data_IF_783995552232
#
_entry.id   IF_783995552232
#
_cell.length_a   1.000
_cell.length_b   1.000
_cell.length_c   1.000
_cell.angle_alpha   90.00
_cell.angle_beta   90.00
_cell.angle_gamma   90.00
#
_symmetry.space_group_name_H-M   'P 1'
#
loop_
_entity.id
_entity.type
_entity.pdbx_description
1 polymer ?
#
# COMPACT_ATOMS: atom_id res chain seq x y z
N UNK A 1 11.27 9.15 17.11
CA UNK A 1 10.72 10.02 15.85
C UNK A 1 11.46 11.52 15.91
N UNK A 2 11.27 11.78 16.74
CA UNK A 2 11.81 13.48 17.15
C UNK A 2 13.08 13.34 17.35
N UNK A 3 13.99 12.31 18.29
CA UNK A 3 15.15 12.34 18.19
C UNK A 3 16.04 12.15 16.61
N UNK A 4 15.30 11.24 15.57
CA UNK A 4 15.55 11.33 14.22
C UNK A 4 15.43 12.94 13.55
N UNK A 5 14.10 13.63 13.86
CA UNK A 5 14.38 15.37 13.53
C UNK A 5 15.41 16.01 13.75
N UNK A 6 15.84 15.85 15.03
CA UNK A 6 16.86 16.52 15.51
C UNK A 6 18.41 16.17 14.78
N UNK A 7 18.01 14.94 14.29
CA UNK A 7 19.57 14.35 13.74
C UNK A 7 19.87 14.52 12.61
N UNK A 8 18.56 14.96 11.74
CA UNK A 8 18.51 15.91 10.82
C UNK A 8 18.47 14.16 9.41
N UNK A 9 17.70 13.47 9.79
CA UNK A 9 17.13 12.23 9.33
C UNK A 9 16.38 12.33 8.51
N UNK A 10 16.27 11.75 7.08
CA UNK A 10 15.16 11.16 6.49
C UNK A 10 14.00 10.34 7.40
N UNK A 11 12.84 10.89 7.56
CA UNK A 11 11.75 10.17 8.25
C UNK A 11 11.01 9.57 6.83
N UNK A 12 10.31 8.29 7.35
CA UNK A 12 9.32 7.56 6.67
C UNK A 12 7.80 8.60 6.78
N UNK A 13 7.09 7.55 5.65
CA UNK A 13 5.56 8.74 5.72
C UNK A 13 4.97 8.61 6.89
N UNK A 14 4.03 9.33 7.25
CA UNK A 14 3.82 10.33 8.48
C UNK A 14 2.95 8.74 9.23
N UNK A 15 2.26 8.44 8.28
CA UNK A 15 1.66 6.66 8.67
C UNK A 15 2.20 5.99 9.21
N UNK A 16 3.93 5.94 8.63
CA UNK A 16 4.81 4.37 9.01
C UNK A 16 5.25 5.21 10.54
N UNK A 17 5.68 6.74 10.84
CA UNK A 17 5.77 6.82 11.87
C UNK A 17 4.65 7.17 13.17
N UNK A 18 3.52 6.82 12.96
CA UNK A 18 2.50 6.64 14.07
C UNK A 18 2.54 5.24 14.06
N UNK A 19 2.83 4.39 13.07
CA UNK A 19 2.92 2.68 13.62
C UNK A 19 4.15 2.29 14.37
N UNK A 20 5.09 3.01 14.08
CA UNK A 20 6.28 2.92 14.79
C UNK A 20 6.43 3.40 16.06
N UNK A 21 5.41 4.06 16.41
CA UNK A 21 5.02 4.80 17.71
C UNK A 21 4.29 3.66 18.43
N UNK A 22 3.51 2.29 17.61
CA UNK A 22 2.50 1.59 18.46
C UNK A 22 0.92 2.01 18.42
N UNK A 23 0.86 3.15 17.21
CA UNK A 23 -0.63 4.14 16.96
C UNK A 23 -0.93 3.44 15.80
N UNK A 24 -2.73 3.79 15.26
CA UNK A 24 -3.14 3.54 13.84
C UNK A 24 -2.23 4.65 12.93
N UNK A 25 -2.16 4.15 12.16
CA UNK A 25 -1.20 5.01 10.50
C UNK A 25 -1.81 6.41 10.39
N UNK A 26 -3.38 6.66 11.05
CA UNK A 26 -4.09 7.78 11.08
C UNK A 26 -3.76 8.97 12.24
N UNK A 27 -3.24 8.36 13.34
CA UNK A 27 -3.21 8.95 15.03
C UNK A 27 -2.19 10.06 14.17
N UNK A 28 -1.42 10.30 13.10
CA UNK A 28 -0.63 11.80 13.62
C UNK A 28 -0.84 12.63 11.89
N UNK A 29 -1.85 12.46 11.49
CA UNK A 29 -2.14 12.99 10.14
C UNK A 29 -3.85 13.23 9.94
N UNK A 30 -4.44 12.85 11.30
CA UNK A 30 -6.44 13.36 11.01
C UNK A 30 -6.49 13.36 12.73
N UNK A 31 -6.69 14.49 13.37
CA UNK A 31 -7.11 15.18 14.21
C UNK A 31 -8.25 14.33 15.08
N UNK A 32 -9.24 13.67 13.93
CA UNK A 32 -10.43 12.44 15.02
C UNK A 32 -9.74 11.36 15.20
N UNK A 33 -8.69 10.79 14.57
CA UNK A 33 -8.66 9.44 14.95
C UNK A 33 -7.60 9.62 16.42
N UNK A 34 -7.14 9.92 17.02
CA UNK A 34 -6.24 10.40 18.22
C UNK A 34 -6.19 11.94 18.54
N UNK A 35 -6.93 13.01 19.04
CA UNK A 35 -6.68 14.10 19.18
C UNK A 35 -5.52 14.46 20.11
N UNK A 36 -5.79 13.65 21.37
CA UNK A 36 -4.44 13.95 22.13
C UNK A 36 -3.05 13.88 21.46
N UNK A 37 -2.77 12.70 20.81
CA UNK A 37 -1.47 12.42 20.61
C UNK A 37 -0.97 13.62 19.17
N UNK A 38 -2.11 13.44 18.38
CA UNK A 38 -2.17 14.39 17.31
C UNK A 38 -1.44 15.80 18.03
N UNK A 39 -2.39 16.38 18.62
CA UNK A 39 -2.18 17.81 18.80
C UNK A 39 -0.96 17.70 19.68
N UNK A 40 -0.25 16.88 20.76
CA UNK A 40 1.14 16.57 21.28
C UNK A 40 2.15 16.58 20.05
N UNK A 41 2.14 15.75 18.96
CA UNK A 41 3.42 15.49 18.01
C UNK A 41 3.37 16.92 17.32
N UNK A 42 1.81 17.43 16.78
CA UNK A 42 2.02 19.28 16.87
C UNK A 42 2.79 20.34 17.58
N UNK A 43 2.21 20.38 18.73
CA UNK A 43 3.07 20.79 19.82
C UNK A 43 4.47 20.38 19.68
N UNK A 44 4.86 19.55 19.51
CA UNK A 44 6.57 19.24 19.59
C UNK A 44 6.86 19.70 18.52
N UNK A 45 6.69 19.57 17.37
CA UNK A 45 6.92 19.85 16.00
C UNK A 45 6.91 21.17 15.54
N UNK A 46 6.10 22.10 16.34
CA UNK A 46 6.08 23.63 16.36
C UNK A 46 6.74 24.31 17.15
N UNK A 47 7.10 23.86 18.29
CA UNK A 47 7.29 24.67 19.62
C UNK A 47 9.13 24.15 20.11
N UNK A 48 8.98 22.85 19.73
CA UNK A 48 10.44 22.37 20.32
C UNK A 48 11.49 21.98 19.02
N UNK A 49 10.74 21.96 17.91
CA UNK A 49 11.82 21.32 16.82
C UNK A 49 11.57 22.47 15.68
N UNK A 50 12.04 23.95 16.22
CA UNK A 50 11.69 24.88 15.07
C UNK A 50 12.95 25.43 14.16
N UNK A 51 14.34 24.44 14.93
CA UNK A 51 14.91 24.79 14.26
C UNK A 51 15.59 23.54 13.49
N UNK A 52 14.55 22.48 13.44
CA UNK A 52 14.90 21.58 12.79
C UNK A 52 13.79 21.15 11.53
N UNK A 53 14.38 21.25 10.26
CA UNK A 53 13.49 20.92 9.38
C UNK A 53 12.69 19.50 8.85
N UNK A 54 11.61 19.37 9.24
CA UNK A 54 11.39 17.99 8.82
C UNK A 54 11.37 17.35 7.58
N UNK A 55 12.32 16.24 7.53
CA UNK A 55 12.86 15.91 6.10
C UNK A 55 12.03 14.21 6.04
N UNK A 56 10.78 14.91 6.02
CA UNK A 56 9.72 13.60 5.49
C UNK A 56 9.17 13.23 4.13
N UNK A 57 9.69 11.64 3.83
CA UNK A 57 8.82 11.50 2.68
C UNK A 57 7.28 11.80 2.29
N UNK A 58 7.17 12.44 1.35
CA UNK A 58 5.55 13.07 1.04
C UNK A 58 4.98 11.97 0.58
N UNK A 59 3.40 11.40 1.02
CA UNK A 59 2.61 10.36 0.29
C UNK A 59 1.69 11.01 -0.40
N UNK A 60 2.07 12.30 -0.62
CA UNK A 60 0.70 13.53 -1.65
C UNK A 60 1.24 12.96 -3.01
N UNK A 61 0.92 11.68 -3.45
CA UNK A 61 0.96 11.07 -5.00
C UNK A 61 -0.55 11.76 -5.66
N UNK A 62 -0.65 12.12 -6.71
CA UNK A 62 -1.87 12.59 -7.92
C UNK A 62 -2.90 11.68 -7.72
N UNK A 63 -4.00 12.02 -7.11
CA UNK A 63 -4.82 10.85 -7.08
C UNK A 63 -5.52 10.17 -8.32
N UNK A 64 -5.28 10.81 -9.84
CA UNK A 64 -6.01 10.32 -10.79
C UNK A 64 -4.35 9.87 -11.78
N UNK A 65 -3.82 9.30 -11.15
CA UNK A 65 -2.50 9.17 -12.54
C UNK A 65 -1.93 7.68 -11.72
N UNK A 66 -1.52 7.18 -12.56
CA UNK A 66 -0.84 5.76 -12.78
C UNK A 66 0.39 5.71 -12.02
N UNK A 67 1.03 5.56 -10.86
CA UNK A 67 2.08 5.73 -10.28
C UNK A 67 2.53 4.20 -10.29
N UNK A 68 4.19 3.78 -10.98
CA UNK A 68 4.97 2.71 -10.84
C UNK A 68 6.37 3.25 -10.44
N UNK A 69 7.28 2.42 -10.18
CA UNK A 69 8.30 1.86 -10.29
C UNK A 69 9.20 0.56 -10.76
N UNK A 70 9.77 0.55 -12.05
CA UNK A 70 10.15 -0.50 -12.23
C UNK A 70 9.64 -1.17 -13.08
N UNK A 71 8.44 -0.48 -13.65
CA UNK A 71 7.27 -1.78 -14.43
C UNK A 71 7.77 -1.84 -15.82
N UNK A 72 8.53 -0.28 -16.30
CA UNK A 72 8.20 0.14 -17.91
C UNK A 72 9.70 -0.17 -18.24
N UNK A 73 10.09 -0.42 -19.43
CA UNK A 73 11.46 -0.64 -20.13
C UNK A 73 11.26 0.99 -20.57
N UNK A 74 11.96 1.94 -20.07
CA UNK A 74 11.95 3.90 -19.91
C UNK A 74 13.35 4.05 -19.13
N UNK A 75 13.45 5.07 -20.07
CA UNK A 75 14.45 5.64 -19.57
C UNK A 75 14.01 7.41 -18.74
N UNK A 76 13.23 6.98 -18.15
CA UNK A 76 12.20 8.14 -17.36
C UNK A 76 12.64 7.83 -15.82
N UNK A 77 12.85 9.23 -14.90
CA UNK A 77 13.12 8.71 -13.66
C UNK A 77 12.17 7.99 -13.03
N UNK A 78 12.69 6.63 -11.61
CA UNK A 78 11.55 6.62 -11.41
C UNK A 78 11.15 6.64 -9.90
N UNK A 79 10.28 7.04 -9.48
CA UNK A 79 8.80 6.45 -9.82
C UNK A 79 8.41 6.81 -10.84
N UNK A 80 7.75 6.03 -12.23
CA UNK A 80 6.91 7.15 -13.18
C UNK A 80 5.55 7.67 -12.33
N UNK A 81 5.09 8.34 -13.01
CA UNK A 81 3.55 8.85 -12.31
C UNK A 81 3.09 9.19 -14.37
N UNK A 82 1.98 8.62 -14.27
CA UNK A 82 1.27 9.09 -15.62
C UNK A 82 -0.17 9.26 -15.39
N UNK A 83 -0.67 10.35 -16.37
CA UNK A 83 -1.70 10.56 -16.32
C UNK A 83 -2.36 10.17 -17.38
N UNK A 84 -3.85 9.97 -17.65
CA UNK A 84 -4.62 9.18 -18.32
C UNK A 84 -4.31 9.48 -20.23
N UNK A 85 -3.96 10.61 -20.61
CA UNK A 85 -3.20 10.98 -21.79
C UNK A 85 -1.61 9.88 -22.22
N UNK A 86 -0.79 9.78 -21.38
CA UNK A 86 0.16 8.99 -21.19
C UNK A 86 -0.09 7.84 -21.31
N UNK A 87 -1.20 7.02 -20.45
CA UNK A 87 -1.32 5.73 -20.71
C UNK A 87 -1.40 5.25 -21.93
N UNK A 88 -2.18 5.80 -22.89
CA UNK A 88 -2.21 5.04 -24.42
C UNK A 88 -1.33 5.12 -25.05
N UNK A 89 -0.38 5.91 -24.87
CA UNK A 89 1.30 5.44 -25.59
C UNK A 89 2.01 4.48 -25.01
N UNK A 90 1.46 4.71 -23.50
CA UNK A 90 2.15 3.33 -22.31
C UNK A 90 2.18 1.59 -23.08
N UNK A 91 0.88 1.88 -23.31
CA UNK A 91 0.32 0.24 -24.68
C UNK A 91 1.49 -0.36 -25.03
N UNK A 92 2.25 0.68 -25.72
CA UNK A 92 3.78 -0.06 -26.84
C UNK A 92 4.60 -0.27 -25.86
N UNK A 93 4.74 0.82 -24.78
CA UNK A 93 6.18 -0.08 -24.02
C UNK A 93 6.03 -1.32 -23.47
N UNK A 94 7.19 -2.21 -23.61
CA UNK A 94 7.40 -3.58 -22.88
C UNK A 94 8.05 -3.18 -21.36
N UNK A 95 7.25 -4.02 -20.83
CA UNK A 95 7.50 -3.76 -19.22
C UNK A 95 8.85 -4.81 -19.10
N UNK A 96 9.66 -4.54 -18.46
CA UNK A 96 11.31 -4.49 -18.04
C UNK A 96 11.43 -5.97 -16.92
N UNK A 97 9.99 -6.25 -16.59
CA UNK A 97 9.51 -7.12 -15.09
C UNK A 97 8.65 -8.13 -15.60
N UNK A 98 8.89 -9.21 -14.80
CA UNK A 98 7.81 -10.58 -15.19
C UNK A 98 6.94 -10.44 -14.11
N UNK A 99 7.07 -9.37 -13.28
CA UNK A 99 6.60 -9.60 -11.77
C UNK A 99 6.50 -8.14 -11.02
N UNK A 100 5.13 -7.78 -10.83
CA UNK A 100 5.21 -6.94 -9.95
C UNK A 100 3.88 -6.81 -8.84
N UNK A 101 4.22 -5.78 -7.48
CA UNK A 101 3.99 -5.91 -6.43
C UNK A 101 2.98 -4.39 -6.67
N UNK A 102 1.72 -4.85 -6.47
CA UNK A 102 0.44 -3.95 -6.59
C UNK A 102 0.44 -3.64 -4.65
N UNK A 103 0.37 -2.16 -4.02
CA UNK A 103 0.39 -1.53 -3.16
C UNK A 103 -0.77 -1.03 -2.61
N UNK A 104 -1.73 -1.09 -1.80
CA UNK A 104 -3.17 0.10 -2.10
C UNK A 104 -2.55 1.26 -1.29
N UNK A 105 -1.50 1.67 -0.88
CA UNK A 105 -0.95 2.54 0.23
C UNK A 105 -0.20 3.45 -0.77
N UNK A 106 -0.32 4.66 -0.95
CA UNK A 106 0.39 5.70 -1.25
C UNK A 106 2.39 6.15 -0.53
N UNK A 107 2.11 5.98 1.08
CA UNK A 107 2.77 6.05 1.99
C UNK A 107 3.93 4.74 1.52
N UNK A 108 3.35 3.10 1.59
CA UNK A 108 3.89 2.10 1.51
C UNK A 108 4.37 2.25 0.44
N UNK A 109 4.15 2.15 -0.96
CA UNK A 109 4.42 2.61 -2.18
C UNK A 109 6.31 3.40 -2.18
N UNK A 110 5.97 4.45 -1.01
CA UNK A 110 6.93 5.24 -1.68
C UNK A 110 8.09 5.44 -0.33
N UNK A 111 7.86 3.98 0.54
CA UNK A 111 8.76 4.16 2.06
C UNK A 111 9.22 2.71 0.99
N UNK A 112 8.43 1.74 0.83
CA UNK A 112 8.67 0.63 0.19
C UNK A 112 10.25 0.79 -1.20
N UNK A 113 9.83 1.61 -1.85
CA UNK A 113 10.54 2.19 -3.07
C UNK A 113 11.78 2.91 -2.78
N UNK A 114 12.12 3.70 -1.54
CA UNK A 114 12.94 4.65 -0.77
C UNK A 114 14.08 3.50 -0.37
N UNK A 115 13.73 2.39 0.33
CA UNK A 115 13.99 0.78 1.09
C UNK A 115 14.67 0.10 0.21
N UNK A 116 13.56 -0.21 -1.60
CA UNK A 116 14.49 -1.28 -2.27
C UNK A 116 13.84 -0.50 -3.61
N UNK A 117 14.76 0.39 -4.01
CA UNK A 117 14.49 1.24 -5.47
C UNK A 117 14.34 0.69 -6.46
N UNK A 118 14.57 -1.06 -6.95
CA UNK A 118 14.62 -2.33 -7.68
C UNK A 118 13.21 -2.76 -7.78
N UNK A 119 12.83 -2.57 -6.75
CA UNK A 119 11.50 -3.49 -6.65
C UNK A 119 9.73 -3.07 -7.97
N UNK A 120 9.54 -4.25 -8.52
CA UNK A 120 8.45 -3.65 -9.39
C UNK A 120 7.57 -3.26 -8.44
N UNK A 121 6.78 -2.13 -8.21
CA UNK A 121 6.01 -1.81 -7.24
C UNK A 121 4.97 -0.83 -8.17
N UNK A 122 3.19 -1.21 -7.78
CA UNK A 122 2.48 -0.55 -8.72
C UNK A 122 1.39 0.12 -7.55
N UNK A 123 1.23 1.68 -7.61
CA UNK A 123 0.83 2.13 -6.38
C UNK A 123 -1.09 1.91 -6.90
N UNK A 124 -2.08 1.62 -6.52
CA UNK A 124 -3.33 1.33 -6.53
C UNK A 124 -3.95 2.64 -6.31
N UNK A 125 -3.30 3.66 -5.14
CA UNK A 125 -3.76 4.32 -4.37
C UNK A 125 -4.99 4.22 -4.13
N UNK A 126 -5.90 3.22 -3.01
CA UNK A 126 -6.78 2.86 -2.44
C UNK A 126 -7.85 2.46 -3.42
N UNK A 127 -9.49 2.92 -3.52
CA UNK A 127 -9.98 2.26 -4.17
C UNK A 127 -10.39 3.05 -6.16
N UNK A 128 -9.22 3.45 -6.42
CA UNK A 128 -9.16 4.18 -7.46
C UNK A 128 -8.86 3.45 -8.90
N UNK A 129 -9.93 2.88 -9.42
CA UNK A 129 -10.35 1.98 -10.28
C UNK A 129 -10.77 2.55 -11.54
N UNK A 130 -10.10 3.89 -12.14
CA UNK A 130 -10.20 4.31 -13.02
C UNK A 130 -10.18 3.65 -14.40
N UNK A 131 -10.59 4.05 -15.60
CA UNK A 131 -10.51 3.50 -16.87
C UNK A 131 -9.09 3.07 -17.70
N UNK A 132 -7.98 4.20 -16.87
CA UNK A 132 -6.90 3.75 -17.57
C UNK A 132 -6.15 3.69 -16.66
N UNK A 133 -6.24 3.29 -14.93
CA UNK A 133 -5.65 2.41 -14.34
C UNK A 133 -5.61 0.56 -14.89
N UNK A 134 -6.97 0.39 -15.46
CA UNK A 134 -7.40 -0.60 -15.49
C UNK A 134 -6.58 -1.01 -16.85
N UNK A 135 -6.65 -0.46 -17.83
CA UNK A 135 -6.65 -0.57 -19.36
C UNK A 135 -5.08 -1.19 -18.91
N UNK A 136 -3.70 -0.30 -18.19
CA UNK A 136 -2.51 -0.50 -18.03
C UNK A 136 -2.45 -1.82 -17.40
N UNK A 137 -3.34 -2.36 -16.32
CA UNK A 137 -2.97 -3.19 -15.69
C UNK A 137 -3.39 -4.70 -16.70
N UNK A 138 -4.54 -4.58 -17.24
CA UNK A 138 -4.96 -5.27 -18.48
C UNK A 138 -3.52 -5.67 -19.13
N UNK A 139 -2.98 -4.82 -19.68
CA UNK A 139 -1.99 -4.83 -20.84
C UNK A 139 -0.50 -5.21 -20.33
N UNK A 140 -0.31 -4.96 -18.72
CA UNK A 140 0.80 -5.73 -18.23
C UNK A 140 0.20 -7.14 -17.96
N UNK A 141 -0.57 -7.43 -17.46
CA UNK A 141 -1.11 -9.46 -17.93
C UNK A 141 -1.01 -9.54 -18.86
N UNK A 142 -1.62 -9.04 -20.06
CA UNK A 142 -1.10 -9.84 -21.75
C UNK A 142 -0.06 -9.87 -21.61
N UNK A 143 1.23 -9.25 -21.63
CA UNK A 143 2.43 -9.06 -21.36
C UNK A 143 3.59 -10.48 -20.40
N UNK A 144 2.38 -10.95 -19.59
CA UNK A 144 2.62 -11.95 -19.02
C UNK A 144 3.50 -11.38 -17.71
N UNK A 145 3.06 -10.43 -16.86
CA UNK A 145 3.54 -9.52 -15.71
C UNK A 145 2.48 -10.08 -14.73
N UNK A 146 2.96 -10.89 -13.92
CA UNK A 146 2.74 -11.66 -12.59
C UNK A 146 2.40 -10.82 -11.68
N UNK A 147 0.66 -10.36 -11.16
CA UNK A 147 0.71 -9.23 -10.37
C UNK A 147 0.34 -10.09 -8.96
N UNK A 148 0.79 -9.71 -7.46
CA UNK A 148 0.16 -9.71 -6.36
C UNK A 148 -0.43 -8.61 -5.55
N UNK A 149 -0.71 -9.02 -4.97
CA UNK A 149 -1.51 -7.37 -4.19
C UNK A 149 -1.20 -7.83 -2.47
N UNK A 150 -0.84 -6.45 -2.45
CA UNK A 150 -0.59 -5.86 -0.76
C UNK A 150 -1.65 -4.97 -0.33
N UNK A 151 -2.48 -5.43 0.67
CA UNK A 151 -3.36 -3.98 0.85
C UNK A 151 -3.48 -3.95 2.84
N UNK A 152 -4.53 -3.08 3.41
CA UNK A 152 -5.15 -3.07 4.38
C UNK A 152 -6.16 -4.91 4.74
N UNK A 153 -5.24 -4.93 5.65
CA UNK A 153 -6.37 -6.29 6.18
C UNK A 153 -7.32 -5.62 6.89
N UNK A 154 -9.15 -5.36 5.94
CA UNK A 154 -9.70 -5.01 6.52
C UNK A 154 -10.73 -4.97 5.11
N UNK A 155 -12.14 -4.59 5.45
CA UNK A 155 -13.15 -4.82 4.28
C UNK A 155 -13.29 -3.94 3.30
N UNK A 156 -11.96 -2.87 3.15
CA UNK A 156 -12.28 -2.07 1.75
C UNK A 156 -11.24 -2.70 1.20
N UNK A 157 -9.52 -3.12 1.74
CA UNK A 157 -8.73 -3.67 1.09
C UNK A 157 -9.63 -5.13 0.50
N UNK A 158 -10.10 -5.60 1.41
CA UNK A 158 -10.59 -7.15 0.52
C UNK A 158 -11.50 -6.79 -0.80
N UNK A 159 -12.34 -5.40 -0.57
CA UNK A 159 -12.88 -4.75 -1.94
C UNK A 159 -12.14 -4.55 -3.30
N UNK A 160 -10.88 -3.98 -2.77
CA UNK A 160 -10.19 -3.51 -4.38
C UNK A 160 -9.46 -4.95 -4.29
N UNK A 161 -9.05 -5.83 -3.79
CA UNK A 161 -8.70 -7.60 -4.36
C UNK A 161 -9.42 -8.17 -4.84
N UNK A 162 -11.35 -7.95 -4.48
CA UNK A 162 -12.57 -8.47 -5.50
C UNK A 162 -12.38 -7.50 -6.49
N UNK A 163 -12.22 -6.64 -6.47
CA UNK A 163 -12.26 -5.38 -7.85
C UNK A 163 -11.19 -6.09 -9.15
N UNK A 164 -10.14 -6.20 -8.10
CA UNK A 164 -8.80 -6.43 -9.13
C UNK A 164 -8.76 -7.85 -9.40
N UNK A 165 -9.18 -8.92 -8.56
CA UNK A 165 -9.80 -9.95 -9.55
C UNK A 165 -10.63 -10.05 -10.73
N UNK A 166 -11.69 -9.37 -10.44
CA UNK A 166 -12.69 -9.49 -11.76
C UNK A 166 -11.91 -8.61 -12.71
N UNK A 167 -11.01 -7.60 -12.73
CA UNK A 167 -9.93 -7.14 -13.71
C UNK A 167 -9.21 -8.01 -14.07
N UNK A 168 -8.27 -8.45 -13.63
CA UNK A 168 -7.38 -9.69 -13.69
C UNK A 168 -7.10 -11.18 -13.97
N UNK A 169 -8.35 -11.42 -13.11
CA UNK A 169 -8.55 -12.77 -13.06
C UNK A 169 -8.44 -13.54 -11.53
N UNK A 170 -7.81 -14.42 -11.64
CA UNK A 170 -7.62 -15.55 -10.39
C UNK A 170 -7.17 -14.88 -9.27
N UNK A 171 -7.81 -14.86 -7.92
CA UNK A 171 -7.79 -13.97 -7.04
C UNK A 171 -6.68 -14.52 -6.28
N UNK A 172 -6.45 -16.22 -6.29
CA UNK A 172 -5.54 -16.89 -5.84
C UNK A 172 -3.78 -16.13 -6.40
N UNK A 173 -3.73 -15.69 -7.75
CA UNK A 173 -2.56 -14.96 -8.23
C UNK A 173 -2.27 -13.71 -7.42
N UNK A 174 -3.13 -13.20 -7.07
CA UNK A 174 -3.11 -11.82 -6.06
C UNK A 174 -3.25 -12.07 -4.99
N UNK A 175 -3.29 -12.88 -4.37
CA UNK A 175 -2.92 -13.35 -3.04
C UNK A 175 -2.23 -14.14 -2.34
N UNK A 176 -0.83 -13.94 -3.83
CA UNK A 176 0.45 -15.31 -3.34
C UNK A 176 1.26 -14.52 -2.36
N UNK A 177 1.42 -13.66 -2.09
CA UNK A 177 1.86 -13.50 -1.02
C UNK A 177 0.67 -13.31 0.14
N UNK A 178 -0.31 -12.38 0.35
CA UNK A 178 -1.42 -11.98 1.20
C UNK A 178 -2.19 -13.28 1.19
N UNK A 179 -1.69 -14.49 1.96
CA UNK A 179 -2.35 -15.47 1.86
C UNK A 179 -3.82 -15.54 3.19
N UNK A 180 -4.59 -16.26 2.42
CA UNK A 180 -5.58 -16.30 4.10
C UNK A 180 -4.75 -16.56 5.28
N UNK A 181 -4.09 -17.55 5.24
CA UNK A 181 -3.42 -17.94 6.65
C UNK A 181 -2.67 -17.17 6.97
N UNK A 182 -1.45 -16.50 6.46
CA UNK A 182 -0.90 -14.83 6.67
C UNK A 182 -2.00 -14.32 7.34
N UNK A 183 -3.12 -13.72 6.42
CA UNK A 183 -3.95 -12.43 6.90
C UNK A 183 -4.60 -13.31 8.31
N UNK A 184 -5.17 -14.60 8.53
CA UNK A 184 -5.21 -15.01 10.31
C UNK A 184 -3.95 -15.11 10.96
N UNK A 185 -3.19 -15.13 10.77
CA UNK A 185 -1.48 -15.24 11.59
C UNK A 185 -1.63 -13.41 12.12
N UNK A 186 -1.60 -12.26 10.87
CA UNK A 186 -1.34 -11.15 10.92
C UNK A 186 -2.74 -10.12 11.66
N UNK A 187 -4.09 -11.05 11.73
CA UNK A 187 -5.04 -10.23 12.72
C UNK A 187 -5.07 -10.65 14.08
N UNK A 188 -4.04 -12.04 14.43
CA UNK A 188 -3.85 -12.45 15.56
C UNK A 188 -3.00 -11.29 16.19
N UNK A 189 -1.73 -11.36 15.50
CA UNK A 189 -0.15 -10.38 16.08
C UNK A 189 -0.40 -9.02 16.28
N UNK A 190 -1.14 -8.38 14.72
CA UNK A 190 -1.33 -7.12 14.93
C UNK A 190 -2.35 -6.31 14.68
N UNK A 191 -3.72 -6.99 14.67
CA UNK A 191 -5.02 -6.77 14.92
C UNK A 191 -5.47 -5.87 15.94
N UNK A 192 -6.18 -4.67 15.36
CA UNK A 192 -6.70 -3.24 16.07
C UNK A 192 -7.86 -4.10 15.66
N UNK A 193 -8.97 -3.58 17.05
CA UNK A 193 -10.18 -3.38 16.75
C UNK A 193 -10.93 -1.98 16.40
N UNK A 194 -11.72 -2.20 14.93
CA UNK A 194 -12.65 -1.67 14.72
C UNK A 194 -14.07 -2.18 14.09
N UNK A 195 -14.98 -1.88 14.19
CA UNK A 195 -16.43 -2.25 13.61
C UNK A 195 -17.11 -1.39 12.40
N UNK A 196 -15.77 -0.10 12.12
CA UNK A 196 -16.44 0.76 11.16
C UNK A 196 -15.34 -0.23 9.60
N UNK A 197 -14.22 -0.62 10.37
CA UNK A 197 -13.38 -1.35 9.42
C UNK A 197 -13.80 -2.54 8.99
N UNK A 198 -14.06 -3.23 10.02
CA UNK A 198 -14.66 -4.68 9.97
C UNK A 198 -15.66 -5.14 9.45
N UNK A 199 -16.36 -4.04 8.95
CA UNK A 199 -17.98 -4.19 8.65
C UNK A 199 -17.96 -5.33 7.33
N UNK A 200 -19.40 -6.14 7.19
CA UNK A 200 -19.76 -6.80 6.20
C UNK A 200 -19.53 -5.98 4.53
N UNK A 201 -18.75 -6.25 3.67
CA UNK A 201 -18.86 -5.77 2.24
C UNK A 201 -19.00 -6.99 1.46
N UNK A 202 -20.06 -6.46 0.33
CA UNK A 202 -20.15 -7.11 -0.74
C UNK A 202 -18.92 -7.60 -1.29
N UNK A 203 -18.36 -8.92 -1.18
CA UNK A 203 -17.27 -9.10 -2.96
C UNK A 203 -18.27 -10.67 -3.10
N UNK A 204 -17.61 -10.77 -4.12
CA UNK A 204 -18.02 -11.76 -5.35
C UNK A 204 -17.01 -13.26 -4.99
N UNK A 205 -15.97 -13.05 -4.97
CA UNK A 205 -15.03 -14.16 -4.72
C UNK A 205 -15.25 -14.93 -3.23
N UNK A 206 -15.36 -16.53 -3.61
CA UNK A 206 -15.50 -17.28 -2.14
C UNK A 206 -14.44 -17.21 -1.48
N UNK A 207 -13.36 -17.12 -1.63
CA UNK A 207 -11.96 -17.57 -0.86
C UNK A 207 -12.19 -15.35 -0.07
N UNK A 208 -12.68 -14.77 -0.68
CA UNK A 208 -12.80 -13.30 -0.30
C UNK A 208 -13.93 -12.63 0.44
N UNK A 209 -14.52 -14.00 0.35
CA UNK A 209 -15.82 -14.14 1.50
C UNK A 209 -15.31 -14.60 2.56
N UNK A 210 -14.29 -15.38 3.07
CA UNK A 210 -14.19 -15.85 4.10
C UNK A 210 -12.82 -15.06 4.39
N UNK A 211 -12.10 -14.39 3.83
CA UNK A 211 -11.48 -13.34 4.37
C UNK A 211 -12.54 -12.46 4.87
N UNK A 212 -13.21 -11.51 4.23
CA UNK A 212 -14.37 -11.15 4.55
C UNK A 212 -15.23 -11.34 6.37
N UNK A 213 -15.58 -12.63 6.19
CA UNK A 213 -15.81 -13.71 7.85
C UNK A 213 -15.00 -13.26 9.11
N UNK A 214 -13.92 -13.71 8.46
CA UNK A 214 -13.21 -13.60 8.96
C UNK A 214 -12.66 -12.58 9.55
N UNK A 215 -11.89 -11.18 9.01
CA UNK A 215 -12.05 -9.70 9.57
C UNK A 215 -13.43 -9.55 10.31
N UNK A 216 -14.88 -9.82 10.26
CA UNK A 216 -15.98 -9.48 10.50
C UNK A 216 -16.03 -10.29 12.10
N UNK A 217 -15.33 -11.72 11.95
CA UNK A 217 -15.65 -12.27 13.67
C UNK A 217 -14.98 -11.69 14.11
N UNK A 218 -13.47 -11.54 13.89
CA UNK A 218 -12.79 -11.35 14.96
C UNK A 218 -12.57 -9.87 15.38
N UNK A 219 -13.45 -8.82 14.42
CA UNK A 219 -13.52 -7.76 14.76
C UNK A 219 -12.25 -6.68 14.78
N UNK A 220 -11.68 -7.16 14.24
CA UNK A 220 -10.01 -6.50 14.01
C UNK A 220 -9.41 -6.18 12.36
N UNK A 221 -8.95 -5.36 12.43
CA UNK A 221 -7.83 -5.39 11.09
C UNK A 221 -6.68 -4.26 11.21
N UNK A 222 -6.03 -4.77 10.35
CA UNK A 222 -4.34 -4.49 10.20
C UNK A 222 -3.95 -3.11 9.04
N UNK A 223 -3.69 -2.26 9.94
CA UNK A 223 -3.44 -1.66 8.51
C UNK A 223 -2.02 -1.91 7.71
N UNK A 224 -1.96 -1.68 6.14
CA UNK A 224 -0.48 -1.99 5.88
C UNK A 224 0.40 -1.22 6.15
N UNK A 225 0.99 -0.27 6.69
CA UNK A 225 1.91 0.52 7.56
C UNK A 225 2.51 -0.58 8.93
N UNK A 226 1.29 -1.09 9.34
CA UNK A 226 1.93 -2.34 10.58
C UNK A 226 2.63 -3.73 9.88
N UNK A 227 2.50 -3.92 8.65
CA UNK A 227 3.02 -5.26 7.66
C UNK A 227 4.42 -5.19 7.06
N UNK A 228 4.73 -3.68 6.99
CA UNK A 228 5.88 -3.79 6.22
C UNK A 228 7.58 -4.67 6.13
N UNK A 229 7.13 -4.66 7.60
CA UNK A 229 8.83 -5.94 8.06
C UNK A 229 8.45 -7.25 7.22
N UNK A 230 6.96 -7.73 7.57
CA UNK A 230 6.74 -8.95 6.76
C UNK A 230 6.91 -9.37 5.61
N UNK A 231 6.27 -8.03 4.86
CA UNK A 231 5.88 -7.62 3.49
C UNK A 231 7.68 -7.72 3.00
N UNK A 232 8.18 -7.34 3.66
CA UNK A 232 9.54 -6.95 2.81
C UNK A 232 10.36 -8.37 3.21
N UNK A 233 10.27 -9.32 3.77
CA UNK A 233 10.66 -10.53 3.94
C UNK A 233 10.08 -11.25 2.55
N UNK A 234 8.55 -11.18 2.43
CA UNK A 234 7.72 -11.92 1.75
C UNK A 234 8.05 -11.98 0.27
N UNK A 235 8.12 -10.39 0.06
CA UNK A 235 8.08 -9.48 -1.61
C UNK A 235 9.51 -10.07 -1.63
N UNK A 236 10.47 -9.64 -1.03
CA UNK A 236 12.23 -10.31 -1.37
C UNK A 236 12.07 -11.95 -1.89
N UNK A 237 11.42 -12.73 -1.56
CA UNK A 237 11.30 -14.58 -1.44
C UNK A 237 10.40 -14.77 -2.77
N UNK A 238 8.58 -13.83 -3.34
CA UNK A 238 8.61 -14.06 -3.92
C UNK A 238 8.87 -13.42 -5.43
N UNK A 239 9.69 -12.15 -5.39
CA UNK A 239 10.43 -11.77 -6.29
C UNK A 239 11.56 -13.06 -6.83
N UNK A 240 12.26 -13.77 -5.79
CA UNK A 240 13.47 -14.84 -6.06
C UNK A 240 12.52 -15.74 -7.10
N UNK A 241 10.99 -16.46 -6.68
CA UNK A 241 10.40 -17.65 -7.25
C UNK A 241 10.49 -17.62 -8.94
N UNK A 242 10.20 -18.38 -9.66
CA UNK A 242 10.44 -18.51 -11.35
C UNK A 242 8.99 -17.38 -12.31
#
# INVERSE_FOLDING_TARGET
MFRRIENDAKLPPRGQQAVDAGFTAHTLSDSTENPEIFNYYRWVTKNMLTEFPIKELSAQLIGTSFTTANIFQTDLPQPVTLNQWQIEKMQTINSMTKKAIILENNGVFIYLHELHPKWPLINQSGNDFNQANNQIMLMLKKQGVKMTYLGDIDSSGIQIIDHLSQLLGNPVELLDIQTPNQVIDWLVRFGKESVKRTKELKVKHPLLIEEMNSIHTFGKFVEQEQLIQEYEGLIREWLKRY
#
